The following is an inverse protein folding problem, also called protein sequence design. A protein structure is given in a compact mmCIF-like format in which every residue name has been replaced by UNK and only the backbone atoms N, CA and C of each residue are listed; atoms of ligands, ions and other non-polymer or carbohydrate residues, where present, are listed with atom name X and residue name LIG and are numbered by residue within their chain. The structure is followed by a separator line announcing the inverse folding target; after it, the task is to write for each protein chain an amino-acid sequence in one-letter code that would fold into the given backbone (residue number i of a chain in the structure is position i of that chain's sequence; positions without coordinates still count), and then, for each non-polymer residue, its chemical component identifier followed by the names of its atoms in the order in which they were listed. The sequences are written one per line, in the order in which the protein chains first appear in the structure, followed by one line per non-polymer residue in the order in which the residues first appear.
data_IF_675607976561
#
_entry.id   IF_675607976561
#
_cell.length_a   1.000
_cell.length_b   1.000
_cell.length_c   1.000
_cell.angle_alpha   90.00
_cell.angle_beta   90.00
_cell.angle_gamma   90.00
#
_symmetry.space_group_name_H-M   'P 1'
#
loop_
_entity.id
_entity.type
_entity.pdbx_description
1 polymer ?
#
# COMPACT_ATOMS: atom_id res chain seq x y z
N UNK A 1 -15.99 -34.41 22.19
CA UNK A 1 -16.96 -32.74 22.43
C UNK A 1 -17.62 -32.17 23.23
N UNK A 2 -17.74 -31.35 24.19
CA UNK A 2 -18.90 -31.31 25.40
C UNK A 2 -20.07 -30.42 24.20
N UNK A 3 -21.40 -31.01 25.39
CA UNK A 3 -22.42 -30.89 24.56
C UNK A 3 -23.12 -29.33 24.30
N UNK A 4 -22.15 -28.55 25.43
CA UNK A 4 -22.17 -27.14 24.43
C UNK A 4 -21.31 -27.02 23.25
N UNK A 5 -20.26 -27.43 23.00
CA UNK A 5 -19.48 -27.42 21.77
C UNK A 5 -20.08 -27.76 20.91
N UNK A 6 -21.14 -29.16 21.18
CA UNK A 6 -22.18 -29.82 19.55
C UNK A 6 -23.02 -28.56 19.45
N UNK A 7 -23.96 -27.53 20.63
CA UNK A 7 -24.84 -26.81 20.17
C UNK A 7 -23.99 -25.46 19.80
N UNK A 8 -23.12 -24.84 20.16
CA UNK A 8 -22.55 -24.02 19.48
C UNK A 8 -22.24 -23.98 17.94
N UNK A 9 -21.46 -25.15 17.51
CA UNK A 9 -21.27 -26.09 16.66
C UNK A 9 -22.70 -26.03 15.56
N UNK A 10 -23.82 -26.46 15.98
CA UNK A 10 -24.96 -26.51 15.53
C UNK A 10 -25.36 -25.45 15.21
N UNK A 11 -25.39 -24.04 16.17
CA UNK A 11 -25.78 -22.76 15.67
C UNK A 11 -24.94 -21.85 14.50
N UNK A 12 -23.61 -22.16 14.68
CA UNK A 12 -22.72 -21.81 13.51
C UNK A 12 -23.15 -22.38 12.41
N UNK A 13 -23.39 -23.79 12.18
CA UNK A 13 -23.33 -24.39 10.60
C UNK A 13 -24.62 -24.17 10.18
N UNK A 14 -26.29 -23.81 11.03
CA UNK A 14 -27.39 -23.08 10.62
C UNK A 14 -27.18 -21.82 9.92
N UNK A 15 -26.37 -20.67 10.75
CA UNK A 15 -25.91 -18.92 10.04
C UNK A 15 -25.26 -19.25 8.78
N UNK A 16 -24.66 -20.30 8.29
CA UNK A 16 -23.32 -20.50 7.02
C UNK A 16 -24.34 -20.80 5.68
N UNK A 17 -25.65 -21.19 6.42
CA UNK A 17 -26.60 -21.78 4.78
C UNK A 17 -25.68 -23.20 4.62
N UNK A 18 -26.81 -24.00 3.95
CA UNK A 18 -26.83 -25.36 3.40
C UNK A 18 -25.82 -26.08 3.22
N UNK A 19 -25.55 -25.03 1.97
CA UNK A 19 -24.18 -25.02 0.96
C UNK A 19 -23.06 -24.96 1.36
N UNK A 20 -22.39 -24.53 2.61
CA UNK A 20 -21.20 -23.84 3.36
C UNK A 20 -21.34 -25.23 4.40
N UNK A 21 -22.16 -24.72 5.08
CA UNK A 21 -22.69 -26.21 6.43
C UNK A 21 -22.55 -27.49 5.88
N UNK A 22 -22.84 -27.87 4.27
CA UNK A 22 -22.50 -29.66 3.75
C UNK A 22 -20.93 -29.39 3.74
N UNK A 23 -20.16 -28.42 3.30
CA UNK A 23 -19.18 -28.75 2.91
C UNK A 23 -18.31 -29.02 4.32
N UNK A 24 -18.42 -28.20 5.25
CA UNK A 24 -17.80 -28.60 6.57
C UNK A 24 -18.39 -29.61 7.08
N UNK A 25 -19.20 -30.00 6.91
CA UNK A 25 -20.06 -31.82 7.29
C UNK A 25 -18.83 -32.57 6.96
N UNK A 26 -18.50 -32.73 5.76
CA UNK A 26 -17.67 -33.44 4.89
C UNK A 26 -16.08 -34.29 5.64
N UNK A 27 -15.62 -32.84 6.52
CA UNK A 27 -14.44 -32.94 7.47
C UNK A 27 -14.24 -33.70 8.58
N UNK A 28 -15.83 -34.24 9.07
CA UNK A 28 -16.36 -34.71 10.25
C UNK A 28 -16.74 -35.79 10.31
N UNK A 29 -16.29 -36.87 11.34
CA UNK A 29 -16.71 -38.45 11.60
C UNK A 29 -18.46 -38.71 11.73
N UNK A 30 -18.39 -40.15 11.07
CA UNK A 30 -20.14 -39.66 11.16
C UNK A 30 -20.39 -39.71 12.23
N UNK A 31 -20.61 -39.79 13.57
CA UNK A 31 -20.79 -39.86 14.59
C UNK A 31 -20.92 -38.77 15.12
N UNK A 32 -20.17 -37.41 14.98
CA UNK A 32 -19.96 -35.59 14.91
C UNK A 32 -20.98 -35.21 14.44
N UNK A 33 -21.68 -35.82 12.70
CA UNK A 33 -22.54 -35.28 12.31
C UNK A 33 -23.68 -35.23 12.70
N UNK A 34 -23.35 -36.75 13.45
CA UNK A 34 -25.33 -37.04 13.99
C UNK A 34 -25.49 -36.31 15.28
N UNK A 35 -24.35 -36.23 15.61
CA UNK A 35 -24.64 -35.34 17.08
C UNK A 35 -24.87 -33.52 16.84
N UNK A 36 -24.38 -33.05 15.76
CA UNK A 36 -24.62 -31.73 15.39
C UNK A 36 -25.63 -31.61 14.74
N UNK A 37 -26.04 -33.04 14.28
CA UNK A 37 -27.48 -33.03 13.15
C UNK A 37 -28.86 -32.80 14.21
N UNK A 38 -28.31 -33.85 15.34
CA UNK A 38 -29.42 -34.27 16.61
C UNK A 38 -29.78 -32.91 17.38
N UNK A 39 -28.63 -31.91 17.03
CA UNK A 39 -28.78 -30.97 18.18
C UNK A 39 -29.00 -29.56 17.20
N UNK A 40 -28.99 -29.71 16.05
CA UNK A 40 -29.46 -28.55 15.13
C UNK A 40 -31.43 -28.74 15.04
N UNK A 41 -31.80 -29.86 15.08
CA UNK A 41 -33.07 -30.18 15.09
C UNK A 41 -33.64 -29.35 16.50
N UNK A 42 -33.06 -29.89 17.43
CA UNK A 42 -33.52 -29.70 19.03
C UNK A 42 -33.63 -28.38 18.99
N UNK A 43 -33.10 -27.29 18.70
CA UNK A 43 -32.31 -25.83 18.51
C UNK A 43 -34.07 -25.10 17.84
N UNK A 44 -34.84 -24.24 18.78
CA UNK A 44 -35.99 -23.66 17.89
C UNK A 44 -35.40 -22.75 18.53
N UNK A 45 -35.98 -21.08 17.75
CA UNK A 45 -36.40 -19.73 18.38
C UNK A 45 -35.14 -19.18 18.99
N UNK A 46 -34.01 -19.74 17.93
CA UNK A 46 -32.41 -18.52 18.56
C UNK A 46 -32.75 -17.04 18.49
N UNK A 47 -31.99 -16.55 19.53
CA UNK A 47 -32.23 -14.82 19.61
C UNK A 47 -30.91 -14.58 19.09
N UNK A 48 -30.96 -12.93 18.45
CA UNK A 48 -29.81 -12.86 17.46
C UNK A 48 -28.96 -12.56 18.79
N UNK A 49 -28.84 -12.52 19.83
CA UNK A 49 -27.72 -12.42 21.07
C UNK A 49 -26.88 -13.46 21.45
N UNK A 50 -27.62 -14.63 21.14
CA UNK A 50 -27.12 -15.86 21.26
C UNK A 50 -26.43 -16.59 19.90
N UNK A 51 -26.88 -16.29 18.81
CA UNK A 51 -25.87 -16.23 17.75
C UNK A 51 -24.67 -15.32 17.43
N UNK A 52 -24.88 -14.30 18.01
CA UNK A 52 -23.75 -12.89 18.33
C UNK A 52 -22.92 -13.51 18.82
N UNK A 53 -23.10 -13.75 20.05
CA UNK A 53 -22.43 -14.73 20.95
C UNK A 53 -20.99 -15.62 20.62
N UNK A 54 -21.80 -16.65 19.97
CA UNK A 54 -21.42 -17.77 19.44
C UNK A 54 -20.50 -17.38 18.11
N UNK A 55 -20.69 -16.65 17.45
CA UNK A 55 -19.76 -15.77 16.59
C UNK A 55 -18.50 -15.31 16.77
N UNK A 56 -19.06 -13.89 17.69
CA UNK A 56 -17.76 -13.85 18.19
C UNK A 56 -16.51 -14.88 19.24
N UNK A 57 -17.43 -15.85 20.16
CA UNK A 57 -16.96 -16.94 20.37
C UNK A 57 -15.47 -17.81 18.96
N UNK A 58 -16.72 -17.95 18.58
CA UNK A 58 -15.68 -18.83 17.24
C UNK A 58 -14.68 -17.77 16.48
N UNK A 59 -14.93 -16.53 16.36
CA UNK A 59 -13.63 -15.28 15.59
C UNK A 59 -12.68 -15.07 16.25
N UNK A 60 -13.11 -14.93 17.75
CA UNK A 60 -11.61 -15.14 18.50
C UNK A 60 -11.11 -16.38 18.51
N UNK A 61 -11.80 -17.96 18.43
CA UNK A 61 -10.55 -19.11 18.86
C UNK A 61 -10.34 -19.24 17.63
N UNK A 62 -10.16 -18.63 16.40
CA UNK A 62 -10.77 -18.91 15.47
C UNK A 62 -9.32 -18.09 14.67
N UNK A 63 -9.19 -16.53 15.18
CA UNK A 63 -7.94 -15.70 15.38
C UNK A 63 -6.79 -16.29 16.15
N UNK A 64 -7.54 -16.80 17.05
CA UNK A 64 -6.28 -17.85 17.59
C UNK A 64 -5.66 -18.78 17.41
N UNK A 65 -6.29 -19.75 16.40
CA UNK A 65 -5.62 -20.86 16.07
C UNK A 65 -5.04 -20.22 14.11
N UNK A 66 -5.56 -19.37 13.29
CA UNK A 66 -5.03 -18.70 12.33
C UNK A 66 -3.80 -17.68 12.89
N UNK A 67 -2.99 -17.83 13.01
CA UNK A 67 -1.84 -16.90 12.27
C UNK A 67 -2.51 -16.14 11.39
N UNK A 68 -3.08 -15.67 10.87
CA UNK A 68 -3.66 -14.75 10.22
C UNK A 68 -2.24 -13.54 9.51
N UNK A 69 -1.67 -14.55 8.71
CA UNK A 69 -0.10 -13.96 8.21
C UNK A 69 0.10 -14.51 7.00
N UNK A 70 -0.55 -16.18 6.75
CA UNK A 70 0.56 -17.27 5.49
C UNK A 70 -0.72 -17.34 4.46
N UNK A 71 -2.04 -17.51 4.20
CA UNK A 71 -2.97 -17.99 3.17
C UNK A 71 -4.08 -17.07 2.95
N UNK A 72 -4.44 -16.00 3.55
CA UNK A 72 -5.59 -15.34 3.34
C UNK A 72 -5.29 -14.24 1.69
N UNK A 73 -4.24 -14.26 1.51
CA UNK A 73 -4.07 -13.55 -0.02
C UNK A 73 -4.46 -14.12 -1.18
N UNK A 74 -4.48 -15.54 -1.28
CA UNK A 74 -5.12 -16.43 -2.36
C UNK A 74 -6.63 -16.62 -2.12
N UNK A 75 -7.04 -16.92 -1.09
CA UNK A 75 -8.54 -16.64 -0.69
C UNK A 75 -9.18 -15.18 -1.10
N UNK A 76 -8.93 -14.12 -0.82
CA UNK A 76 -9.16 -13.13 -0.96
C UNK A 76 -9.02 -12.47 -2.83
N UNK A 77 -7.90 -12.88 -3.57
CA UNK A 77 -7.85 -12.96 -4.63
C UNK A 77 -8.24 -13.56 -5.34
N UNK A 78 -8.81 -15.16 -5.26
CA UNK A 78 -10.00 -15.30 -5.81
C UNK A 78 -11.67 -15.12 -5.80
N UNK A 79 -11.59 -14.52 -4.47
CA UNK A 79 -13.06 -13.94 -4.13
C UNK A 79 -13.02 -12.29 -4.62
N UNK A 80 -12.25 -11.73 -4.87
CA UNK A 80 -11.98 -10.27 -5.47
C UNK A 80 -12.35 -10.70 -7.13
N UNK A 81 -11.48 -11.50 -7.74
CA UNK A 81 -11.16 -11.97 -9.12
C UNK A 81 -12.43 -12.48 -9.27
N UNK A 82 -13.27 -13.48 -8.95
CA UNK A 82 -15.21 -13.29 -8.69
C UNK A 82 -15.64 -12.83 -8.90
N UNK A 83 -15.87 -11.61 -7.72
CA UNK A 83 -16.44 -10.27 -8.22
C UNK A 83 -16.62 -9.09 -9.16
N UNK A 84 -15.15 -9.59 -9.47
CA UNK A 84 -14.79 -8.10 -10.11
C UNK A 84 -13.87 -8.42 -11.53
N UNK A 85 -13.75 -9.39 -11.75
CA UNK A 85 -13.51 -9.57 -12.98
C UNK A 85 -11.79 -9.22 -12.81
N UNK A 86 -10.93 -10.51 -13.37
CA UNK A 86 -9.38 -10.10 -13.91
C UNK A 86 -8.66 -9.14 -13.59
N UNK A 87 -9.10 -8.07 -14.39
CA UNK A 87 -8.04 -6.61 -14.19
C UNK A 87 -8.49 -5.85 -13.23
N UNK A 88 -9.97 -6.03 -12.47
CA UNK A 88 -10.03 -5.13 -11.72
C UNK A 88 -9.71 -5.92 -10.34
N UNK A 89 -9.98 -7.13 -10.21
CA UNK A 89 -9.53 -7.64 -8.92
C UNK A 89 -7.76 -7.52 -8.94
N UNK A 90 -7.32 -7.43 -10.05
CA UNK A 90 -5.57 -7.04 -9.75
C UNK A 90 -5.52 -6.09 -9.15
N UNK A 91 -5.65 -4.69 -10.11
CA UNK A 91 -5.71 -3.87 -9.86
C UNK A 91 -6.23 -3.39 -8.25
N UNK A 92 -7.32 -3.92 -7.67
CA UNK A 92 -7.52 -3.83 -6.37
C UNK A 92 -6.51 -4.31 -5.14
N UNK A 93 -6.07 -5.72 -5.79
CA UNK A 93 -5.47 -6.37 -4.75
C UNK A 93 -4.17 -5.65 -4.82
N UNK A 94 -3.61 -5.25 -5.79
CA UNK A 94 -2.45 -4.94 -6.20
C UNK A 94 -2.06 -3.52 -5.06
N UNK A 95 -3.46 -2.60 -4.92
CA UNK A 95 -3.47 -1.34 -3.97
C UNK A 95 -3.69 -2.00 -2.48
N UNK A 96 -4.16 -2.98 -2.65
CA UNK A 96 -4.65 -3.50 -1.18
C UNK A 96 -3.40 -4.13 -0.42
N UNK A 97 -2.87 -5.31 -0.97
CA UNK A 97 -1.15 -6.18 -0.57
C UNK A 97 -0.19 -5.30 -0.64
N UNK A 98 0.18 -4.23 -1.70
CA UNK A 98 0.85 -3.22 -1.42
C UNK A 98 0.83 -2.21 -0.32
N UNK A 99 -0.11 -2.61 0.35
CA UNK A 99 -0.29 -1.43 1.74
C UNK A 99 -0.51 -2.01 3.16
N UNK A 100 0.17 -3.67 2.83
CA UNK A 100 0.38 -4.10 4.14
C UNK A 100 2.02 -4.73 4.38
N UNK A 101 2.60 -3.73 4.89
CA UNK A 101 4.16 -4.02 5.74
C UNK A 101 5.66 -3.74 5.32
N UNK A 102 5.23 -3.76 3.74
CA UNK A 102 6.68 -3.58 2.78
C UNK A 102 6.53 -2.28 1.63
N UNK A 103 5.27 -1.42 1.50
CA UNK A 103 5.20 -0.94 0.43
C UNK A 103 6.40 0.21 -0.22
N UNK A 104 6.61 1.05 1.00
CA UNK A 104 7.86 1.68 0.78
C UNK A 104 8.80 1.01 0.33
N UNK A 105 9.82 0.33 0.69
CA UNK A 105 10.62 -1.00 0.50
C UNK A 105 10.45 -1.34 -1.41
N UNK A 106 9.12 -1.70 -1.50
CA UNK A 106 8.81 -2.23 -2.86
C UNK A 106 8.60 -1.35 -3.88
N UNK A 107 8.21 -0.04 -3.55
CA UNK A 107 8.48 1.41 -4.59
C UNK A 107 9.33 1.25 -4.61
N UNK A 108 10.80 1.44 -4.42
CA UNK A 108 12.22 1.57 -4.51
C UNK A 108 12.75 0.51 -5.68
N UNK A 109 11.91 -0.43 -5.60
CA UNK A 109 12.29 -1.87 -6.85
C UNK A 109 11.79 -1.21 -8.13
N UNK A 110 10.97 -0.03 -8.40
CA UNK A 110 10.87 0.41 -9.51
C UNK A 110 11.22 1.92 -10.04
N UNK A 111 11.92 2.30 -8.87
CA UNK A 111 12.25 3.61 -9.32
C UNK A 111 13.71 3.94 -9.63
N UNK A 112 13.76 4.81 -10.48
CA UNK A 112 15.82 4.78 -10.97
C UNK A 112 16.25 5.37 -9.91
N UNK A 113 17.50 4.97 -10.13
CA UNK A 113 18.82 5.51 -9.22
C UNK A 113 18.98 6.20 -9.15
N UNK A 114 19.25 7.38 -10.02
CA UNK A 114 18.82 8.69 -9.59
C UNK A 114 17.64 9.14 -8.13
N UNK A 115 16.71 8.75 -8.39
CA UNK A 115 15.37 9.26 -7.92
C UNK A 115 15.77 8.23 -6.29
N UNK A 116 16.06 7.12 -6.21
CA UNK A 116 16.35 6.55 -4.86
C UNK A 116 17.88 7.23 -4.72
N UNK A 117 18.92 7.42 -5.01
CA UNK A 117 19.84 8.25 -4.52
C UNK A 117 19.68 9.82 -3.99
N UNK A 118 18.82 10.54 -4.49
CA UNK A 118 18.78 11.74 -4.04
C UNK A 118 17.38 12.12 -3.02
N UNK A 119 16.67 10.18 -2.78
CA UNK A 119 15.57 10.53 -1.63
C UNK A 119 16.55 10.24 -0.61
N UNK A 120 17.81 9.53 -0.53
CA UNK A 120 18.52 8.69 0.81
C UNK A 120 19.22 10.09 0.73
N UNK A 121 19.59 11.10 0.02
CA UNK A 121 21.30 12.02 0.29
C UNK A 121 21.55 12.17 1.44
N UNK A 122 20.11 12.60 2.28
CA UNK A 122 20.12 13.71 3.50
C UNK A 122 20.21 12.15 4.97
N UNK A 123 20.47 10.94 4.38
CA UNK A 123 19.72 10.18 5.12
C UNK A 123 21.38 9.30 6.39
N UNK A 124 21.02 9.04 7.14
CA UNK A 124 22.07 8.55 8.10
C UNK A 124 22.87 7.29 7.06
N UNK A 125 24.18 7.25 7.52
CA UNK A 125 24.82 5.81 6.19
C UNK A 125 24.43 4.73 6.93
N UNK A 126 23.51 4.45 8.04
CA UNK A 126 23.84 3.17 8.64
C UNK A 126 21.87 2.94 7.92
N UNK A 127 21.13 3.98 7.85
CA UNK A 127 19.52 3.76 6.83
C UNK A 127 20.31 3.44 5.01
N UNK A 128 20.79 4.83 5.03
CA UNK A 128 21.55 3.49 3.65
C UNK A 128 21.73 2.50 3.11
N UNK A 129 22.95 1.97 4.47
CA UNK A 129 22.96 0.47 4.59
C UNK A 129 22.09 -0.27 4.13
N UNK A 130 21.30 0.02 5.70
CA UNK A 130 19.69 -0.93 5.35
C UNK A 130 18.84 -1.00 4.13
N UNK A 131 18.49 0.40 3.33
CA UNK A 131 17.81 0.48 1.98
C UNK A 131 18.78 -0.69 1.32
N UNK A 132 19.69 -0.68 1.09
CA UNK A 132 20.72 -1.38 0.16
C UNK A 132 20.72 -2.40 0.20
N UNK A 133 20.59 -3.33 1.14
CA UNK A 133 20.67 -4.71 1.18
C UNK A 133 18.86 -5.31 0.52
N UNK A 134 17.93 -4.52 0.57
CA UNK A 134 16.97 -4.66 0.35
C UNK A 134 16.30 -4.76 -1.22
N UNK A 135 17.37 -3.54 -2.12
CA UNK A 135 17.25 -3.16 -3.40
C UNK A 135 18.13 -4.55 -4.47
N UNK A 136 17.75 -4.78 -5.08
CA UNK A 136 18.63 -5.87 -6.47
C UNK A 136 20.36 -5.37 -6.62
N UNK A 137 21.08 -6.31 -6.73
CA UNK A 137 22.37 -5.77 -6.52
C UNK A 137 23.02 -4.82 -7.55
N UNK A 138 22.12 -4.80 -9.08
CA UNK A 138 22.29 -4.13 -9.77
C UNK A 138 22.12 -2.38 -9.70
N UNK A 139 20.87 -2.24 -9.28
CA UNK A 139 19.99 -0.90 -8.75
C UNK A 139 21.09 -0.27 -8.03
N UNK A 140 21.14 -1.61 -6.53
CA UNK A 140 22.08 -1.05 -5.47
C UNK A 140 23.94 -0.81 -5.93
N UNK A 141 24.20 -1.21 -7.10
CA UNK A 141 25.48 -1.10 -7.51
C UNK A 141 25.23 0.62 -8.36
N UNK A 142 24.68 0.62 -9.04
CA UNK A 142 24.06 2.33 -9.76
C UNK A 142 23.67 3.44 -8.51
N UNK A 143 22.78 2.90 -7.53
CA UNK A 143 22.62 4.01 -6.37
C UNK A 143 24.18 4.10 -6.20
N UNK A 144 24.78 3.42 -5.18
CA UNK A 144 26.10 3.47 -4.93
C UNK A 144 27.14 4.08 -5.08
N UNK A 145 26.91 4.22 -6.84
CA UNK A 145 27.75 5.00 -8.29
C UNK A 145 27.30 6.75 -7.68
N UNK A 146 26.40 6.96 -7.26
CA UNK A 146 25.72 8.32 -6.91
C UNK A 146 26.16 8.76 -5.80
N UNK A 147 26.63 8.12 -4.99
CA UNK A 147 26.74 9.08 -3.38
C UNK A 147 28.58 9.42 -3.71
N UNK A 148 28.66 10.08 -2.81
CA UNK A 148 29.70 10.85 -2.39
C UNK A 148 30.94 9.76 -2.09
N UNK A 149 32.17 9.57 -2.30
CA UNK A 149 33.02 8.98 -2.25
C UNK A 149 33.38 8.49 -0.33
N UNK A 150 32.93 9.79 0.44
CA UNK A 150 33.10 8.96 1.85
C UNK A 150 31.75 8.46 2.34
N UNK A 151 30.58 9.28 1.48
CA UNK A 151 29.05 8.23 2.24
C UNK A 151 29.22 6.81 1.67
N UNK A 152 29.45 6.71 0.42
CA UNK A 152 29.64 4.89 -0.40
C UNK A 152 30.49 4.56 0.29
N UNK A 153 31.81 4.75 0.92
CA UNK A 153 32.92 4.32 1.36
C UNK A 153 31.93 3.44 2.65
N UNK A 154 31.52 4.34 3.54
CA UNK A 154 30.59 4.22 5.15
C UNK A 154 29.56 3.13 4.90
N UNK A 155 28.65 2.95 3.87
CA UNK A 155 28.19 2.48 3.31
C UNK A 155 28.11 1.45 3.08
N UNK A 156 29.53 0.79 2.57
CA UNK A 156 29.72 -0.41 2.59
C UNK A 156 30.24 -1.09 3.30
N UNK A 157 31.10 -0.88 4.42
CA UNK A 157 31.54 -0.77 5.31
C UNK A 157 30.59 -1.59 6.42
N UNK A 158 29.07 -1.20 6.59
CA UNK A 158 28.30 -1.33 7.18
C UNK A 158 27.45 -2.44 6.38
N UNK A 159 27.11 -2.53 5.64
CA UNK A 159 26.22 -3.47 4.54
C UNK A 159 27.33 -4.89 4.88
N UNK A 160 29.16 -4.62 4.65
CA UNK A 160 29.45 -5.88 4.76
C UNK A 160 29.58 -6.40 6.18
N UNK A 161 29.09 -5.34 7.48
CA UNK A 161 28.95 -6.07 8.98
C UNK A 161 27.75 -6.00 9.17
N UNK A 162 26.37 -6.19 8.04
CA UNK A 162 25.22 -6.73 8.50
C UNK A 162 24.95 -7.86 9.13
N UNK A 163 24.79 -8.48 10.25
CA UNK A 163 24.63 -9.84 10.14
C UNK A 163 22.94 -10.23 10.31
N UNK A 164 22.05 -9.86 10.58
CA UNK A 164 20.50 -9.53 10.55
C UNK A 164 20.00 -8.27 10.66
N UNK A 165 19.03 -7.90 9.66
CA UNK A 165 17.76 -7.06 10.25
C UNK A 165 16.67 -7.56 10.68
N UNK A 166 16.62 -7.02 12.48
CA UNK A 166 15.18 -6.79 12.86
C UNK A 166 14.13 -6.88 12.20
N UNK A 167 12.81 -7.74 12.40
CA UNK A 167 11.39 -7.38 11.56
C UNK A 167 10.86 -6.02 11.99
N UNK A 168 11.50 -5.79 13.41
CA UNK A 168 10.91 -4.13 13.78
C UNK A 168 11.60 -3.27 13.27
N UNK A 169 13.08 -3.44 12.94
CA UNK A 169 13.45 -2.40 11.93
C UNK A 169 13.42 -1.95 10.56
N UNK A 170 12.84 -3.48 10.42
CA UNK A 170 12.11 -2.80 8.75
C UNK A 170 10.91 -2.36 8.75
N UNK A 171 9.94 -2.58 9.50
CA UNK A 171 8.73 -1.58 9.77
C UNK A 171 9.24 -0.63 10.29
N UNK A 172 9.95 -0.07 10.72
CA UNK A 172 9.99 1.33 11.08
C UNK A 172 10.85 1.99 9.75
N UNK A 173 12.46 1.26 9.24
CA UNK A 173 12.74 1.88 7.86
C UNK A 173 11.03 1.80 7.07
N UNK A 174 10.18 0.98 7.02
CA UNK A 174 9.06 1.01 5.71
C UNK A 174 8.07 2.14 5.99
N UNK A 175 8.23 2.71 7.55
CA UNK A 175 7.37 3.99 7.46
C UNK A 175 7.92 4.78 7.61
N UNK A 176 9.29 5.39 7.85
CA UNK A 176 10.41 6.13 7.08
C UNK A 176 10.10 6.14 5.67
N UNK A 177 10.08 5.17 4.80
CA UNK A 177 10.28 5.00 3.17
C UNK A 177 8.79 5.94 2.74
N UNK A 178 7.55 5.44 2.99
CA UNK A 178 6.59 5.98 3.42
C UNK A 178 6.75 7.12 3.24
N UNK A 179 6.91 8.03 4.38
CA UNK A 179 6.51 9.30 4.84
C UNK A 179 7.94 9.77 3.62
N UNK A 180 8.91 9.34 3.22
CA UNK A 180 9.74 10.12 2.13
C UNK A 180 9.21 10.23 0.78
N UNK A 181 8.53 9.10 0.48
CA UNK A 181 7.60 8.81 -0.43
C UNK A 181 6.54 9.49 -0.65
N UNK A 182 5.87 9.75 0.11
CA UNK A 182 4.88 10.97 0.88
C UNK A 182 5.60 12.39 0.47
N UNK A 183 6.48 12.32 0.88
CA UNK A 183 6.88 14.19 0.57
C UNK A 183 7.67 14.31 -0.87
N UNK A 184 8.16 12.77 -1.39
CA UNK A 184 8.63 13.01 -2.78
C UNK A 184 7.47 12.75 -3.92
N UNK A 185 6.53 12.27 -3.60
CA UNK A 185 4.97 12.28 -4.10
C UNK A 185 4.92 14.18 -4.97
N UNK A 186 4.89 14.77 -3.82
CA UNK A 186 5.32 16.06 -3.90
C UNK A 186 6.33 16.58 -4.80
N UNK A 187 6.84 15.93 -5.42
CA UNK A 187 8.16 15.90 -6.09
C UNK A 187 8.41 15.49 -7.28
N UNK A 188 7.24 14.59 -8.20
CA UNK A 188 6.79 15.17 -9.29
C UNK A 188 6.09 16.50 -9.12
N UNK A 189 6.86 17.89 -9.29
CA UNK A 189 6.14 18.76 -9.67
C UNK A 189 6.15 18.80 -10.73
N UNK A 190 4.79 18.41 -11.56
CA UNK A 190 4.62 18.96 -13.33
C UNK A 190 5.11 20.24 -12.75
N UNK A 191 5.37 20.78 -13.72
CA UNK A 191 6.22 22.10 -13.50
C UNK A 191 5.11 22.69 -13.23
N UNK A 192 4.76 23.45 -12.23
CA UNK A 192 3.16 24.72 -12.29
C UNK A 192 3.93 25.92 -12.17
N UNK A 193 4.06 26.26 -13.60
CA UNK A 193 5.57 27.53 -13.85
C UNK A 193 5.49 27.35 -15.30
N UNK A 194 6.42 28.81 -15.52
CA UNK A 194 6.70 28.85 -17.15
C UNK A 194 6.00 29.30 -17.89
N UNK A 195 6.10 29.55 -19.20
CA UNK A 195 5.29 30.80 -19.72
C UNK A 195 4.33 30.60 -20.18
N UNK A 196 3.75 29.61 -20.28
CA UNK A 196 1.99 29.19 -20.37
C UNK A 196 1.37 29.10 -19.15
N UNK A 197 1.81 28.67 -18.21
CA UNK A 197 1.20 29.03 -16.81
C UNK A 197 0.84 30.58 -16.17
N UNK A 198 1.78 31.08 -16.78
CA UNK A 198 2.14 32.91 -16.76
C UNK A 198 0.84 33.08 -17.54
N UNK A 199 0.81 33.13 -19.14
CA UNK A 199 0.32 33.44 -19.93
C UNK A 199 -1.47 33.12 -19.61
N UNK A 200 -1.92 31.75 -19.16
CA UNK A 200 -3.01 31.64 -18.57
C UNK A 200 -3.40 32.57 -17.54
N UNK A 201 -2.74 32.91 -16.37
CA UNK A 201 -2.79 33.57 -15.55
C UNK A 201 -3.32 34.61 -15.68
N UNK A 202 -2.29 35.06 -16.30
CA UNK A 202 -2.23 36.92 -17.22
C UNK A 202 -3.83 36.79 -17.79
N UNK A 203 -4.64 35.95 -18.74
CA UNK A 203 -5.80 36.34 -19.35
C UNK A 203 -6.97 36.05 -18.54
N UNK A 204 -6.88 36.02 -16.98
CA UNK A 204 -7.78 35.90 -15.91
C UNK A 204 -7.39 37.35 -15.66
N UNK A 205 -6.52 37.80 -15.47
CA UNK A 205 -5.92 39.13 -14.17
C UNK A 205 -6.87 40.14 -15.16
N UNK A 206 -7.64 40.74 -15.42
CA UNK A 206 -8.34 41.50 -16.17
C UNK A 206 -7.51 43.13 -16.48
N UNK A 207 -7.68 44.07 -15.81
CA UNK A 207 -7.04 45.26 -16.00
C UNK A 207 -5.69 45.49 -15.52
N UNK A 208 -5.27 44.58 -14.90
CA UNK A 208 -3.80 44.87 -14.10
C UNK A 208 -2.98 44.07 -14.76
N UNK A 209 -3.16 43.35 -15.94
CA UNK A 209 -2.29 42.82 -17.32
C UNK A 209 -0.69 43.18 -17.72
N UNK A 210 -1.16 44.16 -18.02
CA UNK A 210 0.13 45.27 -18.54
C UNK A 210 0.97 45.62 -17.96
N UNK A 211 0.53 46.22 -16.20
CA UNK A 211 1.18 46.60 -15.26
C UNK A 211 2.58 45.37 -15.04
N UNK A 212 1.77 43.98 -15.07
CA UNK A 212 2.35 43.09 -15.05
C UNK A 212 3.55 42.59 -16.12
N UNK A 213 3.15 42.56 -16.92
CA UNK A 213 3.59 42.21 -18.04
C UNK A 213 5.05 43.33 -17.77
N UNK A 214 4.97 44.76 -17.94
CA UNK A 214 5.97 45.73 -18.42
C UNK A 214 7.00 45.58 -16.89
N UNK A 215 6.65 45.03 -15.84
CA UNK A 215 7.57 44.51 -14.42
C UNK A 215 8.08 43.21 -15.22
N UNK A 216 8.05 42.35 -15.19
CA UNK A 216 8.88 41.19 -16.37
C UNK A 216 9.37 41.73 -17.05
N UNK A 217 9.15 42.78 -18.27
CA UNK A 217 9.85 43.20 -19.05
C UNK A 217 11.14 44.00 -18.54
N UNK A 218 10.90 44.69 -17.66
CA UNK A 218 12.09 44.92 -16.69
C UNK A 218 13.69 44.51 -16.44
N UNK A 219 12.70 43.18 -16.10
CA UNK A 219 13.43 42.39 -15.00
C UNK A 219 14.33 41.25 -16.37
N UNK A 220 13.38 41.30 -17.61
CA UNK A 220 13.61 40.49 -18.96
C UNK A 220 12.90 40.39 -19.78
N UNK A 221 13.22 40.76 -20.58
CA UNK A 221 12.50 41.24 -22.19
C UNK A 221 12.02 40.36 -22.94
N UNK A 222 12.48 39.32 -23.32
CA UNK A 222 12.93 38.01 -24.05
C UNK A 222 11.61 37.16 -23.22
N UNK A 223 11.81 37.14 -21.92
CA UNK A 223 10.66 36.15 -21.00
C UNK A 223 9.60 36.78 -20.89
N UNK A 224 9.29 38.34 -21.10
CA UNK A 224 7.67 38.82 -20.91
C UNK A 224 7.08 38.78 -22.88
N UNK A 225 8.19 38.01 -23.54
CA UNK A 225 7.87 38.66 -25.55
C UNK A 225 7.05 36.84 -24.95
N UNK A 226 7.64 35.85 -25.02
CA UNK A 226 7.25 34.73 -25.11
C UNK A 226 5.99 34.86 -24.05
N UNK A 227 5.53 35.28 -22.92
CA UNK A 227 4.64 35.21 -21.94
C UNK A 227 3.49 35.88 -23.20
N UNK A 228 3.79 36.82 -24.07
CA UNK A 228 2.99 37.69 -24.39
C UNK A 228 2.20 37.08 -25.44
N UNK A 229 3.26 36.33 -26.48
CA UNK A 229 2.86 35.48 -27.39
C UNK A 229 2.35 34.05 -27.20
N UNK A 230 2.36 33.67 -26.51
CA UNK A 230 1.31 32.63 -25.13
C UNK A 230 0.39 32.94 -25.42
N UNK A 231 0.16 34.63 -24.69
CA UNK A 231 -1.23 34.62 -24.60
C UNK A 231 -2.40 34.40 -26.06
N UNK A 232 -1.67 35.02 -27.20
CA UNK A 232 -2.21 35.52 -28.27
C UNK A 232 -2.42 34.09 -28.81
N UNK A 233 -2.34 32.89 -28.73
CA UNK A 233 -2.71 31.44 -28.88
C UNK A 233 -3.63 30.71 -28.53
N UNK A 234 -4.43 31.74 -27.33
CA UNK A 234 -5.33 31.35 -26.51
C UNK A 234 -6.59 31.64 -27.12
N UNK A 235 -6.39 32.83 -27.83
CA UNK A 235 -7.72 33.62 -28.21
C UNK A 235 -8.13 33.72 -30.06
N UNK A 236 -7.36 32.85 -30.03
CA UNK A 236 -7.61 32.08 -31.41
C UNK A 236 -8.38 30.91 -31.69
#
# INVERSE_FOLDING_TARGET
MSDEGINKSAILLMTLGANEAADVMKYLEPKEVQKISSAMVALKNLSRDQISTVFDEFHQLASEKTTIGMDSSDYIRDMLTKALGDDKAAGLLDRILHNSDTSGIESLKWMEPSSVADLIANEHPQIIATIMVHLEPDQAASVMALLTERVRNDVMLRIATLDSVQPTALQELNDVLVKLLAGNAVGKKSIRGGIKTAAEILNYIGSTQEQIIESVRTHDAELAQKIMDEMFVFED
#
